data_IF_825050686857
#
_entry.id   IF_825050686857
#
_cell.length_a   1.000
_cell.length_b   1.000
_cell.length_c   1.000
_cell.angle_alpha   90.00
_cell.angle_beta   90.00
_cell.angle_gamma   90.00
#
_symmetry.space_group_name_H-M   'P 1'
#
loop_
_entity.id
_entity.type
_entity.pdbx_description
1 polymer ?
#
# COMPACT_ATOMS: atom_id res chain seq x y z
N UNK A 1 20.00 -0.89 14.45
CA UNK A 1 19.17 -2.27 15.08
C UNK A 1 20.58 -2.94 15.37
N UNK A 2 20.71 -3.44 16.92
CA UNK A 2 21.38 -3.99 17.40
C UNK A 2 19.96 -5.06 17.81
N UNK A 3 20.36 -6.08 17.23
CA UNK A 3 20.60 -8.07 17.86
C UNK A 3 19.26 -9.13 17.45
N UNK A 4 18.84 -8.48 16.49
CA UNK A 4 17.68 -10.02 16.10
C UNK A 4 17.71 -10.34 14.85
N UNK A 5 17.20 -11.30 14.56
CA UNK A 5 17.53 -12.04 12.92
C UNK A 5 15.82 -11.32 12.95
N UNK A 6 15.53 -11.25 11.70
CA UNK A 6 14.21 -10.76 11.23
C UNK A 6 13.53 -11.35 10.74
N UNK A 7 12.51 -11.93 11.37
CA UNK A 7 11.49 -12.79 10.64
C UNK A 7 10.15 -12.37 10.31
N UNK A 8 9.62 -12.99 9.45
CA UNK A 8 8.36 -12.68 8.52
C UNK A 8 7.40 -13.89 9.25
N UNK A 9 6.29 -13.67 9.14
CA UNK A 9 5.42 -14.35 9.67
C UNK A 9 4.40 -14.34 9.04
N UNK A 10 3.98 -15.52 8.26
CA UNK A 10 2.66 -15.70 7.49
C UNK A 10 1.55 -16.43 8.05
N UNK A 11 0.84 -15.48 7.70
CA UNK A 11 -0.43 -16.40 7.90
C UNK A 11 -1.49 -17.81 7.59
N UNK A 12 -1.99 -18.76 7.50
CA UNK A 12 -2.29 -19.54 6.90
C UNK A 12 -3.57 -19.17 6.23
N UNK A 13 -4.44 -18.38 6.42
CA UNK A 13 -5.24 -18.20 5.42
C UNK A 13 -4.66 -17.48 4.42
N UNK A 14 -3.46 -16.40 4.40
CA UNK A 14 -3.00 -15.98 3.55
C UNK A 14 -1.86 -16.91 2.41
N UNK A 15 -1.51 -18.09 2.92
CA UNK A 15 -0.97 -19.03 2.35
C UNK A 15 -2.20 -20.19 0.98
N UNK A 16 -3.06 -20.05 2.15
CA UNK A 16 -3.98 -20.70 1.35
C UNK A 16 -4.90 -19.81 -0.03
N UNK A 17 -4.97 -18.87 0.18
CA UNK A 17 -5.53 -18.06 -0.53
C UNK A 17 -5.16 -17.35 -1.92
N UNK A 18 -3.30 -17.30 -1.60
CA UNK A 18 -2.47 -16.40 -2.55
C UNK A 18 -1.28 -17.34 -3.09
N UNK A 19 -1.22 -17.39 -4.41
CA UNK A 19 -0.24 -17.91 -5.45
C UNK A 19 1.15 -17.47 -4.78
N UNK A 20 2.08 -18.13 -5.33
CA UNK A 20 3.70 -18.00 -4.90
C UNK A 20 4.01 -16.55 -4.77
N UNK A 21 3.54 -15.65 -6.53
CA UNK A 21 3.96 -14.97 -6.77
C UNK A 21 3.24 -13.60 -5.79
N UNK A 22 1.69 -14.35 -5.98
CA UNK A 22 1.01 -12.89 -4.58
C UNK A 22 1.71 -13.17 -3.33
N UNK A 23 2.26 -14.41 -2.69
CA UNK A 23 3.19 -13.88 -1.54
C UNK A 23 4.25 -13.44 -1.46
N UNK A 24 4.93 -13.61 -2.82
CA UNK A 24 6.48 -12.37 -2.59
C UNK A 24 5.72 -11.31 -2.74
N UNK A 25 4.36 -10.70 -3.68
CA UNK A 25 4.50 -9.37 -3.51
C UNK A 25 4.27 -8.85 -2.40
N UNK A 26 3.47 -9.92 -1.11
CA UNK A 26 3.09 -9.20 0.27
C UNK A 26 4.21 -9.11 0.75
N UNK A 27 5.39 -10.10 0.74
CA UNK A 27 6.41 -10.04 1.44
C UNK A 27 7.12 -8.85 0.83
N UNK A 28 7.03 -8.45 -0.40
CA UNK A 28 7.81 -7.37 -0.76
C UNK A 28 7.23 -6.42 -0.41
N UNK A 29 6.09 -6.30 -0.12
CA UNK A 29 5.27 -4.82 0.50
C UNK A 29 5.77 -4.87 1.86
N UNK A 30 5.73 -5.62 2.89
CA UNK A 30 6.48 -5.88 4.02
C UNK A 30 7.54 -5.35 4.07
N UNK A 31 8.43 -5.79 3.25
CA UNK A 31 9.75 -5.14 3.28
C UNK A 31 10.17 -3.94 3.27
N UNK A 32 8.66 -3.26 2.00
CA UNK A 32 8.90 -1.91 2.06
C UNK A 32 8.72 -1.06 3.15
N UNK A 33 7.92 -1.32 3.94
CA UNK A 33 7.75 -0.59 5.04
C UNK A 33 8.32 -0.44 6.18
N UNK A 34 9.28 -2.00 5.93
CA UNK A 34 10.62 -2.09 7.27
C UNK A 34 11.83 -0.89 6.04
N UNK A 35 12.16 -1.36 4.81
CA UNK A 35 13.34 -0.26 4.22
C UNK A 35 12.98 0.91 3.86
N UNK A 36 11.59 1.76 4.41
CA UNK A 36 11.36 3.00 4.39
C UNK A 36 11.23 3.23 5.81
N UNK A 37 11.41 2.99 7.18
CA UNK A 37 11.01 2.74 7.96
C UNK A 37 9.87 3.69 8.92
N UNK A 38 9.08 2.91 8.02
CA UNK A 38 7.58 3.46 8.15
C UNK A 38 6.88 3.07 9.77
N UNK A 39 7.59 2.08 10.01
CA UNK A 39 6.92 1.66 11.39
C UNK A 39 7.14 2.87 12.52
N UNK A 40 8.67 3.36 12.49
CA UNK A 40 9.21 4.15 13.24
C UNK A 40 8.13 5.67 13.56
N UNK A 41 8.52 5.91 12.20
CA UNK A 41 7.40 7.34 12.38
C UNK A 41 5.96 7.38 12.55
N UNK A 42 4.68 6.20 11.98
CA UNK A 42 3.93 6.36 12.95
C UNK A 42 4.14 6.01 14.69
N UNK A 43 5.33 5.10 15.53
CA UNK A 43 5.42 5.49 16.65
C UNK A 43 5.79 6.71 17.24
N UNK A 44 6.51 7.30 16.89
CA UNK A 44 6.75 8.52 16.87
C UNK A 44 5.58 9.82 17.26
N UNK A 45 4.88 9.36 15.83
CA UNK A 45 3.62 10.22 15.81
C UNK A 45 2.64 10.26 16.68
N UNK A 46 2.05 8.84 17.11
CA UNK A 46 1.69 8.28 18.39
C UNK A 46 1.70 8.67 19.66
N UNK A 47 3.52 9.09 19.74
CA UNK A 47 3.40 9.46 20.83
C UNK A 47 3.40 11.11 21.38
N UNK A 48 3.85 11.64 19.92
CA UNK A 48 3.47 13.03 19.91
C UNK A 48 2.05 13.44 19.95
N UNK A 49 0.71 12.77 19.27
CA UNK A 49 -1.00 12.62 19.54
C UNK A 49 -1.19 12.80 21.20
N UNK A 50 -0.64 11.69 21.61
CA UNK A 50 -1.14 11.34 23.20
C UNK A 50 -0.15 12.35 24.10
N UNK A 51 0.99 13.36 23.73
CA UNK A 51 1.12 14.00 24.52
C UNK A 51 0.56 15.57 24.04
N UNK A 52 -0.20 15.58 22.93
CA UNK A 52 -1.08 17.03 22.93
C UNK A 52 -2.21 16.93 23.31
N UNK A 53 -2.60 15.58 23.23
CA UNK A 53 -4.29 15.88 24.30
C UNK A 53 -3.69 16.17 26.13
N UNK A 54 -2.68 16.25 25.89
CA UNK A 54 -2.31 15.84 27.33
C UNK A 54 -2.20 17.77 27.79
N UNK A 55 -2.26 18.81 26.77
CA UNK A 55 -2.33 20.34 26.83
C UNK A 55 -3.90 20.68 26.59
N UNK A 56 -3.76 21.89 27.74
CA UNK A 56 -5.17 21.61 28.30
C UNK A 56 -5.65 23.18 27.00
N UNK A 57 -6.81 23.29 26.71
CA UNK A 57 -6.81 24.51 26.07
C UNK A 57 -7.19 23.40 24.52
N UNK A 58 -6.29 23.86 23.92
CA UNK A 58 -6.09 23.70 21.88
C UNK A 58 -5.59 22.80 21.91
N UNK A 59 -5.32 21.56 23.00
CA UNK A 59 -5.12 20.43 22.32
C UNK A 59 -5.38 19.07 21.63
N UNK A 60 -6.86 19.03 22.00
CA UNK A 60 -7.78 18.42 21.23
C UNK A 60 -7.13 18.66 19.87
N UNK A 61 -7.93 20.12 19.48
CA UNK A 61 -7.37 20.61 17.61
C UNK A 61 -6.30 20.42 17.48
N UNK A 62 -5.09 20.18 18.26
CA UNK A 62 -3.89 20.01 17.86
C UNK A 62 -3.49 18.13 17.48
N UNK A 63 -4.47 17.88 18.52
CA UNK A 63 -4.15 16.52 18.56
C UNK A 63 -4.96 15.94 17.35
N UNK A 64 -5.92 16.20 17.20
CA UNK A 64 -7.02 15.69 15.92
C UNK A 64 -6.24 16.02 14.15
N UNK A 65 -5.70 17.14 14.34
CA UNK A 65 -5.06 17.75 13.90
C UNK A 65 -3.81 17.11 12.87
N UNK A 66 -3.02 16.46 13.78
CA UNK A 66 -1.52 15.92 13.54
C UNK A 66 -2.07 14.72 13.41
N UNK A 67 -3.34 13.51 13.88
CA UNK A 67 -3.63 12.25 13.07
C UNK A 67 -4.19 12.29 12.20
N UNK A 68 -5.31 13.27 11.90
CA UNK A 68 -5.52 13.37 10.16
C UNK A 68 -4.00 13.05 9.31
N UNK A 69 -3.40 14.24 9.22
CA UNK A 69 -2.09 14.05 8.85
C UNK A 69 -1.53 12.94 9.02
N UNK A 70 -0.87 12.33 10.08
CA UNK A 70 -0.44 10.91 9.76
C UNK A 70 -1.47 10.25 9.43
N UNK A 71 -2.59 9.62 9.45
CA UNK A 71 -3.55 9.07 8.54
C UNK A 71 -3.06 9.29 7.25
N UNK A 72 -2.94 10.37 6.84
CA UNK A 72 -3.06 10.94 5.20
C UNK A 72 -1.35 10.02 4.41
N UNK A 73 -0.33 10.56 5.46
CA UNK A 73 0.96 10.21 5.66
C UNK A 73 0.94 8.29 5.47
N UNK A 74 0.63 7.77 6.35
CA UNK A 74 0.27 5.85 6.56
C UNK A 74 -0.28 5.80 5.45
N UNK A 75 -1.52 6.17 4.22
CA UNK A 75 -2.03 6.11 3.02
C UNK A 75 -0.83 6.22 1.94
N UNK A 76 0.02 7.07 2.05
CA UNK A 76 1.03 7.53 1.16
C UNK A 76 1.80 6.27 1.04
N UNK A 77 2.29 5.81 2.42
CA UNK A 77 3.42 4.61 2.87
C UNK A 77 2.92 3.36 2.22
N UNK A 78 1.57 2.94 2.45
CA UNK A 78 0.80 1.91 1.62
C UNK A 78 1.26 1.97 0.22
N UNK A 79 1.62 3.35 -0.79
CA UNK A 79 1.80 3.35 -1.93
C UNK A 79 3.37 2.63 -2.17
N UNK A 80 4.31 3.56 -1.47
CA UNK A 80 5.51 3.30 -1.80
C UNK A 80 6.02 1.76 -1.55
N UNK A 81 5.06 0.98 -0.52
CA UNK A 81 5.24 -0.39 -0.43
C UNK A 81 4.48 -1.37 -1.54
N UNK A 82 3.70 -0.84 -2.17
CA UNK A 82 3.29 -0.96 -3.60
C UNK A 82 3.87 -1.07 -4.37
N UNK A 83 4.96 0.11 -4.82
CA UNK A 83 5.16 0.40 -5.42
C UNK A 83 6.50 -0.89 -5.53
N UNK A 84 7.25 -1.36 -4.34
CA UNK A 84 8.14 -1.77 -3.58
C UNK A 84 7.54 -3.33 -4.38
N UNK A 85 6.69 -3.65 -4.20
CA UNK A 85 6.33 -4.88 -4.30
C UNK A 85 6.22 -5.05 -6.14
N UNK A 86 5.62 -4.08 -6.84
CA UNK A 86 5.79 -4.36 -7.93
C UNK A 86 7.07 -4.37 -8.82
N UNK A 87 8.05 -3.70 -7.54
CA UNK A 87 9.28 -3.61 -8.53
C UNK A 87 10.26 -4.95 -8.40
N UNK A 88 9.44 -5.93 -7.11
CA UNK A 88 9.95 -7.37 -7.35
C UNK A 88 9.52 -8.40 -7.93
N UNK A 89 7.86 -8.43 -8.38
CA UNK A 89 7.34 -8.79 -8.96
C UNK A 89 7.21 -8.82 -10.49
N UNK A 90 7.81 -6.91 -10.89
CA UNK A 90 7.41 -6.91 -12.06
C UNK A 90 6.36 -6.73 -12.82
N UNK A 91 5.24 -7.81 -12.21
CA UNK A 91 3.78 -7.51 -12.95
C UNK A 91 3.09 -6.73 -12.22
N UNK A 92 2.12 -5.96 -12.89
CA UNK A 92 1.45 -5.24 -12.05
C UNK A 92 -0.14 -5.76 -11.23
N UNK A 93 -0.41 -6.50 -12.52
CA UNK A 93 -1.36 -8.05 -12.35
C UNK A 93 -1.54 -8.82 -11.24
N UNK A 94 -0.02 -9.26 -11.08
CA UNK A 94 0.04 -9.65 -9.57
C UNK A 94 -0.15 -8.91 -8.20
N UNK A 95 0.38 -8.03 -8.19
CA UNK A 95 -0.14 -6.65 -7.14
C UNK A 95 -1.58 -6.31 -6.95
N UNK A 96 -2.01 -6.07 -8.04
CA UNK A 96 -3.66 -5.91 -8.38
C UNK A 96 -4.47 -7.41 -7.76
N UNK A 97 -4.22 -8.52 -7.98
CA UNK A 97 -4.74 -9.71 -7.90
C UNK A 97 -4.16 -10.03 -6.38
N UNK A 98 -3.23 -8.92 -5.95
CA UNK A 98 -3.25 -9.67 -4.19
C UNK A 98 -4.32 -8.52 -3.76
N UNK A 99 -4.44 -7.11 -4.06
CA UNK A 99 -5.20 -6.53 -3.26
C UNK A 99 -6.44 -6.94 -3.54
N UNK A 100 -7.33 -7.46 -4.60
CA UNK A 100 -8.35 -8.03 -5.05
C UNK A 100 -8.44 -9.25 -4.16
N UNK A 101 -7.54 -10.05 -4.08
CA UNK A 101 -8.15 -11.26 -3.22
C UNK A 101 -7.83 -10.97 -1.77
N UNK A 102 -7.34 -9.91 -0.95
CA UNK A 102 -7.34 -9.58 0.50
C UNK A 102 -8.76 -8.80 0.70
N UNK A 103 -9.20 -8.04 -0.38
CA UNK A 103 -10.44 -7.88 -0.35
C UNK A 103 -11.90 -8.49 -0.04
N UNK A 104 -11.93 -9.52 -1.02
CA UNK A 104 -12.59 -10.83 -1.53
C UNK A 104 -12.27 -12.04 0.04
N UNK A 105 -11.55 -12.26 0.57
CA UNK A 105 -11.17 -12.64 1.24
C UNK A 105 -11.53 -14.32 1.37
N UNK A 106 -12.08 -14.54 0.26
CA UNK A 106 -12.64 -16.35 0.09
C UNK A 106 -11.79 -16.91 -0.80
N UNK A 107 -11.33 -18.09 -0.25
CA UNK A 107 -10.02 -19.20 -0.78
C UNK A 107 -10.87 -19.51 -2.02
N UNK A 108 -12.23 -19.95 -1.86
CA UNK A 108 -12.92 -20.77 -2.75
C UNK A 108 -13.56 -20.00 -3.61
N UNK A 109 -13.93 -18.90 -3.43
CA UNK A 109 -14.02 -17.34 -4.20
C UNK A 109 -13.04 -16.70 -5.45
N UNK A 110 -12.13 -17.29 -4.91
CA UNK A 110 -10.75 -16.43 -5.27
C UNK A 110 -10.26 -16.80 -6.72
N UNK A 111 -10.62 -18.11 -7.22
CA UNK A 111 -10.55 -18.60 -8.99
C UNK A 111 -11.71 -17.83 -9.63
N UNK A 112 -12.64 -17.50 -9.36
CA UNK A 112 -13.64 -16.72 -9.87
C UNK A 112 -13.13 -15.35 -10.25
N UNK A 113 -12.27 -14.78 -9.43
CA UNK A 113 -12.15 -13.12 -9.39
C UNK A 113 -11.62 -12.53 -10.06
N UNK A 114 -11.68 -11.78 -10.83
CA UNK A 114 -11.26 -11.16 -12.40
C UNK A 114 -10.72 -9.67 -12.23
N UNK A 115 -8.71 -10.11 -12.15
CA UNK A 115 -8.10 -8.69 -11.77
C UNK A 115 -8.48 -7.35 -12.90
N UNK A 116 -8.84 -8.11 -14.17
CA UNK A 116 -9.07 -7.04 -15.54
C UNK A 116 -10.52 -6.07 -15.16
N UNK A 117 -11.54 -7.09 -14.51
CA UNK A 117 -12.71 -6.48 -13.90
C UNK A 117 -12.64 -5.76 -12.61
N UNK A 118 -11.82 -5.86 -11.78
CA UNK A 118 -11.11 -5.05 -10.88
C UNK A 118 -10.98 -3.86 -11.12
N UNK A 119 -9.76 -3.90 -12.17
CA UNK A 119 -9.04 -2.85 -12.70
C UNK A 119 -9.88 -1.72 -12.91
N UNK A 120 -10.97 -2.11 -14.15
CA UNK A 120 -12.40 -1.54 -14.38
C UNK A 120 -13.23 -0.07 -13.44
N UNK A 121 -13.50 -1.44 -12.47
CA UNK A 121 -14.05 -0.88 -11.49
C UNK A 121 -13.33 0.02 -10.47
N UNK A 122 -11.74 -0.01 -10.49
CA UNK A 122 -11.08 1.02 -10.17
C UNK A 122 -11.22 2.26 -10.80
N UNK A 123 -10.83 2.35 -12.08
CA UNK A 123 -10.41 3.13 -13.02
C UNK A 123 -12.16 3.99 -13.22
N UNK A 124 -13.09 3.27 -12.97
CA UNK A 124 -15.21 3.89 -12.93
C UNK A 124 -14.87 4.39 -11.69
N UNK A 125 -14.43 3.83 -10.55
CA UNK A 125 -14.66 4.81 -9.09
C UNK A 125 -13.58 6.00 -8.93
N UNK A 126 -12.69 5.94 -9.55
CA UNK A 126 -11.78 7.82 -9.88
C UNK A 126 -12.42 8.36 -10.16
N UNK A 127 -13.04 8.19 -11.74
CA UNK A 127 -13.77 8.90 -12.63
C UNK A 127 -15.09 9.62 -11.93
N UNK A 128 -16.01 8.52 -11.43
CA UNK A 128 -17.08 9.28 -10.42
C UNK A 128 -16.15 10.01 -9.15
N UNK A 129 -15.41 9.94 -8.63
CA UNK A 129 -15.27 10.40 -7.84
C UNK A 129 -14.30 11.66 -7.79
N UNK A 130 -14.37 12.32 -8.96
CA UNK A 130 -13.08 13.01 -9.77
C UNK A 130 -14.31 14.75 -9.68
N UNK A 131 -15.14 14.88 -8.99
CA UNK A 131 -16.02 15.87 -8.85
C UNK A 131 -15.30 16.20 -7.44
N UNK A 132 -15.73 17.80 -6.83
CA UNK A 132 -15.20 18.05 -6.18
C UNK A 132 -16.02 17.51 -4.69
N UNK A 133 -17.42 17.39 -4.73
CA UNK A 133 -17.96 16.43 -3.87
C UNK A 133 -17.78 14.89 -3.56
N UNK A 134 -17.29 14.32 -5.42
CA UNK A 134 -16.63 13.06 -5.06
C UNK A 134 -15.40 13.31 -4.33
N UNK A 135 -14.56 13.97 -4.32
CA UNK A 135 -13.14 14.20 -4.01
C UNK A 135 -13.60 14.15 -2.33
N UNK A 136 -14.53 14.91 -1.75
CA UNK A 136 -14.72 15.28 -0.61
C UNK A 136 -15.75 13.72 0.61
N UNK A 137 -16.00 13.13 -0.41
CA UNK A 137 -17.15 11.28 -0.07
C UNK A 137 -15.84 10.72 -0.35
N UNK A 138 -14.83 10.40 -0.83
CA UNK A 138 -14.09 9.54 -0.72
C UNK A 138 -13.32 10.04 0.60
N UNK A 139 -12.78 10.97 0.45
CA UNK A 139 -11.97 11.47 1.98
C UNK A 139 -12.60 10.99 3.37
N UNK A 140 -13.96 11.39 3.12
CA UNK A 140 -14.71 10.98 4.22
C UNK A 140 -14.54 9.65 4.57
N UNK A 141 -14.80 8.66 3.55
CA UNK A 141 -15.10 7.49 3.67
C UNK A 141 -13.82 6.78 4.10
N UNK A 142 -12.60 7.47 3.15
CA UNK A 142 -11.09 6.89 3.68
C UNK A 142 -10.78 7.04 5.19
N UNK A 143 -11.16 8.55 5.49
CA UNK A 143 -10.74 8.98 7.01
C UNK A 143 -10.06 8.49 8.16
N UNK A 144 -11.04 7.03 8.11
CA UNK A 144 -11.34 6.16 9.24
C UNK A 144 -10.52 4.48 8.79
N UNK A 145 -9.95 4.42 7.80
CA UNK A 145 -9.37 3.02 7.06
C UNK A 145 -7.88 3.36 7.56
N UNK A 146 -7.24 2.46 8.22
CA UNK A 146 -5.81 2.16 8.22
C UNK A 146 -5.15 2.48 6.76
N UNK A 147 -5.54 1.26 5.84
CA UNK A 147 -5.17 1.12 4.80
C UNK A 147 -6.21 1.80 3.24
N UNK A 148 -5.56 3.03 2.29
CA UNK A 148 -6.13 3.55 1.30
C UNK A 148 -7.50 2.02 0.91
N UNK A 149 -8.51 2.62 -0.18
CA UNK A 149 -9.44 1.48 -0.52
C UNK A 149 -8.31 0.97 -1.39
N UNK A 150 -8.96 -0.54 -1.64
CA UNK A 150 -7.72 -1.96 -2.16
C UNK A 150 -8.09 -1.24 -4.00
N UNK A 151 -8.94 -0.74 -4.77
CA UNK A 151 -9.12 -0.41 -5.73
C UNK A 151 -8.44 1.18 -5.81
N UNK A 152 -8.57 1.80 -5.12
CA UNK A 152 -7.61 3.37 -5.50
C UNK A 152 -5.88 2.63 -5.48
N UNK A 153 -5.40 1.78 -4.98
CA UNK A 153 -4.13 1.23 -4.94
C UNK A 153 -4.02 0.46 -5.76
N UNK A 154 -4.81 -0.17 -6.46
CA UNK A 154 -4.76 -0.62 -7.83
C UNK A 154 -4.77 0.34 -9.22
N UNK A 155 -5.58 0.72 -8.68
CA UNK A 155 -5.59 2.39 -9.92
C UNK A 155 -4.10 2.84 -10.52
N UNK A 156 -3.74 3.13 -9.07
CA UNK A 156 -2.35 4.02 -8.14
C UNK A 156 -1.16 3.17 -9.52
N UNK A 157 -1.35 1.60 -8.54
CA UNK A 157 0.03 0.59 -9.57
C UNK A 157 -0.40 0.30 -11.03
N UNK A 158 -1.41 0.43 -11.12
CA UNK A 158 -2.11 0.18 -13.11
C UNK A 158 -1.34 1.46 -13.65
N UNK A 159 -1.25 2.35 -12.74
CA UNK A 159 -0.92 4.21 -13.53
C UNK A 159 0.68 3.77 -13.71
N UNK A 160 1.53 3.56 -12.33
CA UNK A 160 2.40 4.11 -12.20
C UNK A 160 3.68 2.42 -13.12
N UNK A 161 2.81 1.51 -12.88
CA UNK A 161 3.66 0.41 -13.95
C UNK A 161 3.74 1.09 -15.24
N UNK A 162 2.63 2.03 -15.84
CA UNK A 162 2.91 2.73 -17.11
C UNK A 162 3.69 3.49 -17.50
N UNK A 163 4.34 4.33 -16.13
CA UNK A 163 4.81 5.37 -16.06
C UNK A 163 6.41 5.55 -16.67
N UNK A 164 7.23 6.38 -16.78
CA UNK A 164 8.51 6.75 -17.03
C UNK A 164 9.41 6.48 -16.43
N UNK A 165 9.23 6.51 -15.46
CA UNK A 165 9.77 6.70 -13.97
C UNK A 165 9.90 4.62 -13.89
N UNK A 166 8.90 4.18 -13.78
CA UNK A 166 8.78 2.89 -13.71
C UNK A 166 9.77 2.43 -14.19
N UNK A 167 9.83 2.32 -16.16
CA UNK A 167 10.26 1.77 -17.10
C UNK A 167 12.02 2.56 -16.45
N UNK A 168 12.17 3.65 -16.45
CA UNK A 168 13.93 4.16 -15.91
C UNK A 168 14.03 2.82 -15.05
N UNK A 169 13.47 2.99 -13.96
CA UNK A 169 13.96 2.55 -12.73
C UNK A 169 14.15 0.60 -13.05
N UNK A 170 13.10 0.04 -13.89
CA UNK A 170 13.84 -1.36 -14.43
C UNK A 170 14.83 -1.34 -15.35
N UNK A 171 14.97 -0.74 -16.16
CA UNK A 171 16.18 -0.41 -17.40
C UNK A 171 17.63 -0.38 -16.69
N UNK A 172 17.26 0.61 -15.46
CA UNK A 172 18.93 0.78 -14.83
C UNK A 172 19.03 -0.68 -14.00
N UNK A 173 17.81 -0.90 -13.07
CA UNK A 173 18.22 -2.35 -12.38
C UNK A 173 18.82 -3.77 -13.29
N UNK A 174 18.35 -3.85 -14.85
CA UNK A 174 18.59 -5.09 -15.87
C UNK A 174 19.96 -4.64 -16.02
N UNK A 175 20.72 -3.18 -16.41
CA UNK A 175 22.01 -2.74 -16.96
C UNK A 175 23.00 -3.22 -15.88
N UNK A 176 22.21 -2.71 -14.60
CA UNK A 176 23.31 -2.95 -12.91
C UNK A 176 23.65 -4.38 -13.07
N UNK A 177 22.70 -5.44 -13.26
CA UNK A 177 22.66 -6.95 -13.25
C UNK A 177 23.66 -7.48 -14.11
N UNK A 178 23.25 -6.81 -15.15
CA UNK A 178 24.16 -7.29 -16.21
C UNK A 178 25.92 -6.97 -16.07
N UNK A 179 25.87 -6.12 -15.65
CA UNK A 179 27.47 -5.45 -15.11
C UNK A 179 27.89 -6.08 -13.82
N UNK A 180 27.35 -6.70 -13.05
CA UNK A 180 27.71 -8.08 -11.77
C UNK A 180 28.18 -8.89 -12.02
N UNK A 181 27.42 -9.33 -13.37
CA UNK A 181 27.16 -11.31 -13.95
C UNK A 181 28.23 -11.08 -15.49
N UNK A 182 28.99 -10.17 -15.74
CA UNK A 182 30.10 -10.01 -16.72
C UNK A 182 31.29 -10.02 -16.12
#
# INVERSE_FOLDING_TARGET
>A
MNGRKPFIVLHTGLVELLTPAEIQAVIAHELGHLKCDHGIWLTFANIVAVGAYSLPGLGVIIAQTLEEQIMRWLRAAELTCDRAALLVTQDPKVVVSVLMKLSGGSPSLAKQLNVDAFLKQAHSYDKASSSPLGWYLRNAQTRQLSHPLPVLRAREIDSWAKSSEYQNLISRATIFNAEKVG
#
